data_IF_335604709105
#
_entry.id   IF_335604709105
#
_cell.length_a   1.000
_cell.length_b   1.000
_cell.length_c   1.000
_cell.angle_alpha   90.00
_cell.angle_beta   90.00
_cell.angle_gamma   90.00
#
_symmetry.space_group_name_H-M   'P 1'
#
loop_
_entity.id
_entity.type
_entity.pdbx_description
1 polymer ?
#
# COMPACT_ATOMS: atom_id res chain seq x y z
N UNK A 1 -15.16 10.02 -6.69
CA UNK A 1 -14.05 9.27 -7.71
C UNK A 1 -13.17 7.74 -6.56
N UNK A 2 -13.27 7.00 -7.70
CA UNK A 2 -12.82 5.52 -7.19
C UNK A 2 -11.54 5.46 -6.73
N UNK A 3 -10.84 4.64 -5.76
CA UNK A 3 -9.73 4.69 -5.44
C UNK A 3 -8.41 4.49 -6.74
N UNK A 4 -8.90 3.37 -7.48
CA UNK A 4 -8.71 3.01 -8.62
C UNK A 4 -8.02 3.96 -9.37
N UNK A 5 -9.51 5.01 -9.24
CA UNK A 5 -8.69 6.34 -10.60
C UNK A 5 -7.99 7.25 -10.35
N UNK A 6 -8.17 7.95 -8.76
CA UNK A 6 -7.11 8.12 -8.18
C UNK A 6 -5.67 7.65 -8.10
N UNK A 7 -5.91 6.39 -8.16
CA UNK A 7 -4.19 6.08 -7.81
C UNK A 7 -3.35 6.51 -9.53
N UNK A 8 -4.33 6.31 -10.15
CA UNK A 8 -3.80 6.76 -11.71
C UNK A 8 -3.60 8.12 -12.13
N UNK A 9 -3.87 8.72 -10.95
CA UNK A 9 -3.32 10.20 -11.02
C UNK A 9 -1.49 9.94 -11.13
N UNK A 10 -1.35 9.34 -10.26
CA UNK A 10 0.05 9.19 -9.82
C UNK A 10 1.17 7.94 -10.30
N UNK A 11 0.41 7.66 -11.61
CA UNK A 11 0.90 6.69 -13.03
C UNK A 11 2.14 7.83 -13.14
N UNK A 12 2.55 9.10 -12.74
CA UNK A 12 4.10 9.21 -13.10
C UNK A 12 5.18 8.53 -12.17
N UNK A 13 4.99 8.50 -10.85
CA UNK A 13 5.67 8.09 -9.87
C UNK A 13 6.35 6.88 -10.63
N UNK A 14 6.00 6.10 -11.22
CA UNK A 14 6.65 4.99 -12.37
C UNK A 14 7.50 5.38 -13.28
N UNK A 15 7.12 6.91 -14.03
CA UNK A 15 8.52 7.84 -14.87
C UNK A 15 9.58 7.75 -13.70
N UNK A 16 9.29 8.38 -12.65
CA UNK A 16 9.67 9.10 -11.92
C UNK A 16 11.30 8.29 -10.94
N UNK A 17 10.10 7.19 -10.72
CA UNK A 17 10.58 6.02 -9.82
C UNK A 17 12.36 5.25 -11.12
N UNK A 18 12.62 5.15 -12.22
CA UNK A 18 13.06 4.85 -13.01
C UNK A 18 14.41 5.97 -13.23
N UNK A 19 14.22 7.33 -13.17
CA UNK A 19 14.98 8.71 -13.49
C UNK A 19 15.38 9.87 -12.62
N UNK A 20 14.59 9.59 -11.37
CA UNK A 20 15.05 10.58 -10.12
C UNK A 20 16.19 9.68 -9.25
N UNK A 21 16.79 10.94 -8.49
CA UNK A 21 17.33 10.44 -7.32
C UNK A 21 16.66 9.88 -6.16
N UNK A 22 17.27 9.08 -6.04
CA UNK A 22 16.15 8.05 -4.73
C UNK A 22 15.50 8.99 -3.99
N UNK A 23 16.88 10.00 -3.18
CA UNK A 23 15.97 10.81 -2.10
C UNK A 23 14.82 11.66 -2.99
N UNK A 24 14.83 12.22 -3.87
CA UNK A 24 13.82 12.76 -4.45
C UNK A 24 12.73 12.59 -4.62
N UNK A 25 12.49 10.99 -4.72
CA UNK A 25 11.62 9.88 -5.12
C UNK A 25 10.82 9.61 -3.65
N UNK A 26 11.85 9.68 -2.60
CA UNK A 26 11.41 9.24 -1.46
C UNK A 26 10.22 10.54 -0.99
N UNK A 27 10.74 11.67 -1.28
CA UNK A 27 9.77 12.92 -0.86
C UNK A 27 8.66 12.86 -1.55
N UNK A 28 8.57 12.38 -2.61
CA UNK A 28 7.37 12.21 -3.63
C UNK A 28 6.45 11.10 -2.78
N UNK A 29 6.76 9.77 -2.52
CA UNK A 29 5.92 8.88 -2.18
C UNK A 29 5.56 9.43 -0.90
N UNK A 30 6.49 10.39 0.21
CA UNK A 30 6.08 10.72 1.56
C UNK A 30 5.11 11.64 1.40
N UNK A 31 4.67 12.27 0.35
CA UNK A 31 3.77 13.28 0.08
C UNK A 31 2.74 12.97 0.54
N UNK A 32 1.93 13.77 1.59
CA UNK A 32 0.49 13.51 2.38
C UNK A 32 -0.67 12.85 1.61
N UNK A 33 -0.69 13.19 0.29
CA UNK A 33 -1.58 12.92 -0.59
C UNK A 33 -1.90 11.42 -1.35
N UNK A 34 -0.28 11.18 -1.02
CA UNK A 34 -0.11 9.55 -2.08
C UNK A 34 -0.14 8.60 -0.49
N UNK A 35 0.94 9.19 0.23
CA UNK A 35 0.86 7.92 1.61
C UNK A 35 -0.84 7.77 1.87
N UNK A 36 -1.50 8.82 2.06
CA UNK A 36 -2.95 8.48 2.38
C UNK A 36 -4.16 7.66 1.40
N UNK A 37 -3.60 8.43 0.27
CA UNK A 37 -4.34 7.46 -1.12
C UNK A 37 -3.68 5.58 -1.03
N UNK A 38 -2.52 5.76 -0.48
CA UNK A 38 -1.93 4.63 -0.75
C UNK A 38 -2.57 3.75 0.90
N UNK A 39 -2.44 4.08 1.80
CA UNK A 39 -3.35 3.15 3.35
C UNK A 39 -4.85 3.21 3.05
N UNK A 40 -5.77 4.24 2.40
CA UNK A 40 -6.89 4.03 1.81
C UNK A 40 -6.98 2.95 0.61
N UNK A 41 -6.22 2.83 -0.08
CA UNK A 41 -6.03 1.49 -1.31
C UNK A 41 -6.21 0.18 0.01
N UNK A 42 -4.88 0.00 0.19
CA UNK A 42 -4.88 -1.01 1.40
C UNK A 42 -6.01 -1.63 2.49
N UNK A 43 -6.81 -0.31 2.90
CA UNK A 43 -7.69 -0.37 3.70
C UNK A 43 -9.13 -1.17 2.87
N UNK A 44 -9.02 -0.68 1.60
CA UNK A 44 -10.23 -1.24 0.58
C UNK A 44 -9.64 -2.70 0.30
N UNK A 45 -8.68 -3.03 0.62
CA UNK A 45 -8.27 -4.31 0.28
C UNK A 45 -7.47 -4.60 -0.67
N UNK A 46 -6.87 -3.20 -1.14
CA UNK A 46 -6.38 -3.48 -2.73
C UNK A 46 -4.84 -4.33 -2.60
N UNK A 47 -4.49 -5.52 -3.56
CA UNK A 47 -3.39 -5.51 -3.26
C UNK A 47 -2.15 -5.14 -3.72
N UNK A 48 -1.00 -5.62 -3.52
CA UNK A 48 0.32 -4.13 -3.70
C UNK A 48 0.45 -4.73 -5.38
N UNK A 49 -0.03 -5.82 -5.83
CA UNK A 49 -0.06 -6.01 -7.87
C UNK A 49 -0.95 -5.31 -8.43
N UNK A 50 -2.27 -4.78 -7.52
CA UNK A 50 -3.39 -4.03 -8.17
C UNK A 50 -2.75 -2.78 -8.07
N UNK A 51 -2.53 -1.91 -7.07
CA UNK A 51 -2.01 -0.99 -7.05
C UNK A 51 -0.57 -0.65 -8.04
N UNK A 52 0.41 -1.75 -7.91
CA UNK A 52 1.20 -1.51 -8.84
C UNK A 52 0.60 -1.27 -10.24
N UNK A 53 -0.18 -1.98 -10.48
CA UNK A 53 -0.80 -1.78 -11.88
C UNK A 53 -1.98 -0.57 -12.39
N UNK A 54 -2.11 0.14 -11.03
CA UNK A 54 -3.00 1.06 -11.34
C UNK A 54 -1.92 2.17 -11.35
N UNK A 55 -1.02 2.16 -10.61
CA UNK A 55 0.10 2.90 -10.93
C UNK A 55 0.71 2.76 -12.31
N UNK A 56 0.62 2.03 -12.97
CA UNK A 56 1.63 1.77 -14.63
C UNK A 56 2.50 1.01 -14.83
N UNK A 57 3.07 0.85 -13.17
CA UNK A 57 4.49 -0.05 -13.36
C UNK A 57 4.57 -1.16 -14.34
N UNK A 58 3.19 -1.92 -14.66
CA UNK A 58 3.92 -3.32 -16.17
C UNK A 58 4.15 -2.42 -17.39
N UNK A 59 4.52 -1.34 -17.35
CA UNK A 59 4.98 -0.44 -18.42
C UNK A 59 6.50 -0.79 -18.43
N UNK A 60 7.17 -0.53 -17.20
CA UNK A 60 8.57 -0.57 -17.40
C UNK A 60 8.97 -1.37 -16.42
N UNK A 61 8.52 -2.55 -16.03
CA UNK A 61 8.75 -3.49 -15.29
C UNK A 61 7.91 -4.88 -15.15
N UNK A 62 8.44 -5.79 -15.35
CA UNK A 62 7.56 -7.20 -14.81
C UNK A 62 6.70 -6.79 -13.64
N UNK A 63 5.41 -7.71 -13.46
CA UNK A 63 4.42 -7.53 -12.44
C UNK A 63 4.80 -8.00 -10.96
N UNK A 64 5.71 -8.89 -10.83
CA UNK A 64 6.63 -9.60 -9.91
C UNK A 64 7.15 -8.32 -9.58
N UNK A 65 7.88 -7.97 -9.93
CA UNK A 65 8.78 -6.66 -9.09
C UNK A 65 8.19 -5.70 -8.75
N UNK A 66 7.25 -5.29 -9.95
CA UNK A 66 6.57 -4.05 -9.56
C UNK A 66 5.79 -3.69 -8.17
N UNK A 67 4.99 -5.33 -8.30
CA UNK A 67 4.30 -5.59 -6.86
C UNK A 67 5.67 -5.63 -5.62
N UNK A 68 6.57 -6.32 -5.64
CA UNK A 68 7.74 -6.22 -4.46
C UNK A 68 7.77 -4.26 -4.49
N UNK A 69 8.06 -3.82 -5.75
CA UNK A 69 8.42 -2.39 -5.59
C UNK A 69 7.34 -1.18 -4.51
N UNK A 70 6.03 -1.31 -5.16
CA UNK A 70 4.60 -0.73 -4.14
C UNK A 70 5.38 -1.52 -2.44
N UNK A 71 5.13 -2.63 -2.35
CA UNK A 71 5.42 -3.18 -1.17
C UNK A 71 6.52 -2.60 -0.47
N UNK A 72 7.56 -2.03 -0.62
CA UNK A 72 8.91 -1.44 -0.77
C UNK A 72 8.43 -0.20 0.34
N UNK A 73 7.49 0.51 -1.17
CA UNK A 73 7.01 2.20 -0.32
C UNK A 73 6.33 1.70 0.53
N UNK A 74 5.53 1.11 0.45
CA UNK A 74 4.29 0.68 1.90
C UNK A 74 4.95 0.55 3.40
N UNK A 75 6.26 -0.24 3.22
CA UNK A 75 7.21 -0.43 4.21
C UNK A 75 7.56 0.78 4.70
N UNK A 76 8.68 1.47 3.55
CA UNK A 76 9.01 3.15 3.85
C UNK A 76 8.18 3.64 4.37
N UNK A 77 6.90 4.07 4.17
CA UNK A 77 5.79 4.92 4.62
C UNK A 77 5.68 4.00 5.89
N UNK A 78 5.82 2.96 6.44
CA UNK A 78 5.04 2.59 7.71
C UNK A 78 3.60 2.21 7.45
N UNK A 79 3.22 1.90 6.70
CA UNK A 79 1.64 1.37 6.28
C UNK A 79 2.06 0.19 6.32
N UNK A 80 1.65 -0.05 7.43
CA UNK A 80 1.63 -2.26 8.23
C UNK A 80 0.52 -2.50 8.17
N UNK A 81 0.41 -3.86 7.94
CA UNK A 81 -0.97 -4.43 8.27
C UNK A 81 -0.92 -4.35 10.11
N UNK A 82 -1.91 -5.07 11.03
CA UNK A 82 -2.16 -5.29 12.47
C UNK A 82 -2.19 -6.70 12.56
N UNK A 83 -2.07 -7.02 13.67
CA UNK A 83 -2.33 -8.31 13.79
C UNK A 83 -3.56 -8.50 14.43
N UNK A 84 -4.75 -8.63 15.08
CA UNK A 84 -5.84 -8.74 15.66
C UNK A 84 -6.50 -10.13 15.79
N UNK A 85 -7.43 -10.38 16.64
CA UNK A 85 -7.67 -11.29 17.61
C UNK A 85 -9.55 -11.49 17.61
N UNK A 86 -9.65 -12.12 17.19
CA UNK A 86 -11.21 -12.65 17.17
C UNK A 86 -11.42 -13.47 18.57
N UNK A 87 -12.05 -12.52 19.23
CA UNK A 87 -12.34 -12.98 20.70
C UNK A 87 -14.14 -13.32 21.41
N UNK A 88 -14.48 -13.02 19.87
CA UNK A 88 -16.15 -13.11 20.25
C UNK A 88 -16.87 -12.08 20.65
N UNK A 89 -16.23 -11.55 21.44
CA UNK A 89 -16.63 -10.30 22.79
C UNK A 89 -16.30 -8.87 22.28
N UNK A 90 -15.43 -9.15 21.03
CA UNK A 90 -15.39 -7.20 20.63
C UNK A 90 -14.36 -6.96 21.97
N UNK A 91 -13.21 -7.55 22.53
CA UNK A 91 -12.39 -7.41 23.12
C UNK A 91 -12.62 -6.89 24.71
N UNK A 92 -13.95 -7.19 25.21
CA UNK A 92 -14.70 -7.53 26.45
C UNK A 92 -13.87 -8.16 27.35
N UNK A 93 -13.44 -9.22 26.56
CA UNK A 93 -12.92 -10.34 27.58
C UNK A 93 -11.77 -10.82 26.96
N UNK A 94 -10.67 -11.05 27.73
CA UNK A 94 -9.01 -11.54 26.84
C UNK A 94 -9.77 -13.34 26.61
N UNK A 95 -9.31 -13.43 25.10
CA UNK A 95 -9.56 -14.52 24.45
C UNK A 95 -8.00 -15.22 24.51
N UNK A 96 -8.30 -16.62 25.11
CA UNK A 96 -7.43 -17.27 25.24
C UNK A 96 -6.91 -18.40 23.93
N UNK A 97 -7.26 -17.96 22.97
CA UNK A 97 -7.16 -18.65 21.83
C UNK A 97 -6.65 -17.82 20.85
N UNK A 98 -5.68 -18.56 20.17
CA UNK A 98 -4.77 -17.66 19.22
C UNK A 98 -5.25 -17.67 18.09
N UNK A 99 -6.63 -16.77 17.53
CA UNK A 99 -7.28 -16.99 16.32
C UNK A 99 -7.30 -15.64 15.72
N UNK A 100 -6.07 -15.45 14.38
CA UNK A 100 -5.53 -13.85 14.20
C UNK A 100 -6.35 -13.66 13.00
N UNK A 101 -6.18 -12.18 12.52
CA UNK A 101 -6.65 -11.62 11.00
C UNK A 101 -5.64 -10.63 11.34
N UNK A 102 -5.34 -10.15 9.53
CA UNK A 102 -4.69 -9.03 9.49
C UNK A 102 -5.51 -7.75 9.21
N UNK A 103 -5.80 -6.62 9.43
CA UNK A 103 -6.18 -5.88 8.54
C UNK A 103 -5.21 -4.20 8.57
N UNK A 104 -5.53 -3.68 7.76
CA UNK A 104 -5.44 -2.18 7.65
C UNK A 104 -6.39 -1.24 8.23
N UNK A 105 -5.74 -0.58 9.04
CA UNK A 105 -6.59 0.50 9.92
C UNK A 105 -6.31 1.57 9.54
#
# INVERSE_FOLDING_TARGET
MLVNERLKEFSWLAEYYSGSEYSEFLEAIEAPEFSTLLLEAKTYGFSDFQIARALGLEADMKMERAGLTVRKWRQELGIMPTVNQIDTLAAEYPAQTNYLYLSYL
#
